data_IF_592278872115
#
_entry.id   IF_592278872115
#
_cell.length_a   1.000
_cell.length_b   1.000
_cell.length_c   1.000
_cell.angle_alpha   90.00
_cell.angle_beta   90.00
_cell.angle_gamma   90.00
#
_symmetry.space_group_name_H-M   'P 1'
#
loop_
_entity.id
_entity.type
_entity.pdbx_description
1 polymer ?
#
# COMPACT_ATOMS: atom_id res chain seq x y z
N UNK A 1 -5.09 -15.93 3.67
CA UNK A 1 -6.07 -15.88 2.34
C UNK A 1 -5.27 -15.20 1.30
N UNK A 2 -5.48 -15.86 0.28
CA UNK A 2 -4.53 -16.09 -1.08
C UNK A 2 -5.11 -14.75 -2.20
N UNK A 3 -3.99 -13.73 -2.19
CA UNK A 3 -4.84 -12.43 -3.08
C UNK A 3 -3.92 -13.39 -4.42
N UNK A 4 -4.14 -12.50 -5.39
CA UNK A 4 -3.15 -12.66 -7.00
C UNK A 4 -3.23 -11.85 -7.80
N UNK A 5 -2.29 -10.92 -7.11
CA UNK A 5 -2.43 -9.88 -7.71
C UNK A 5 -0.64 -9.11 -8.76
N UNK A 6 -0.01 -9.95 -7.83
CA UNK A 6 1.39 -9.89 -8.01
C UNK A 6 2.30 -10.68 -9.36
N UNK A 7 0.90 -11.95 -9.32
CA UNK A 7 1.69 -12.92 -9.96
C UNK A 7 3.33 -13.44 -9.97
N UNK A 8 2.84 -13.19 -8.85
CA UNK A 8 4.55 -13.62 -7.74
C UNK A 8 4.39 -14.21 -6.43
N UNK A 9 4.39 -15.61 -6.16
CA UNK A 9 4.23 -16.29 -4.86
C UNK A 9 4.68 -15.42 -3.60
N UNK A 10 5.72 -15.10 -3.89
CA UNK A 10 5.90 -14.68 -2.45
C UNK A 10 5.66 -12.78 -2.17
N UNK A 11 5.18 -12.12 -3.53
CA UNK A 11 4.51 -11.14 -3.18
C UNK A 11 2.97 -11.32 -2.92
N UNK A 12 2.55 -11.91 -3.33
CA UNK A 12 1.22 -12.80 -3.26
C UNK A 12 0.97 -13.16 -1.73
N UNK A 13 1.60 -13.51 -1.49
CA UNK A 13 1.46 -14.16 0.29
C UNK A 13 1.64 -12.72 1.08
N UNK A 14 2.78 -12.22 0.83
CA UNK A 14 2.86 -10.67 1.30
C UNK A 14 1.73 -9.70 1.55
N UNK A 15 1.15 -9.69 0.07
CA UNK A 15 -0.11 -8.65 0.17
C UNK A 15 -1.31 -9.53 1.02
N UNK A 16 -1.39 -11.07 1.17
CA UNK A 16 -2.15 -11.73 1.97
C UNK A 16 -1.98 -11.49 3.37
N UNK A 17 -0.95 -10.96 4.05
CA UNK A 17 -0.85 -11.12 5.51
C UNK A 17 -0.72 -9.45 6.00
N UNK A 18 -0.47 -8.84 4.73
CA UNK A 18 0.13 -7.61 5.17
C UNK A 18 -1.01 -6.72 4.66
N UNK A 19 -1.95 -5.65 5.42
CA UNK A 19 -2.66 -4.51 5.54
C UNK A 19 -1.82 -3.54 4.53
N UNK A 20 -0.60 -3.34 5.11
CA UNK A 20 0.08 -2.37 4.46
C UNK A 20 0.78 -2.24 3.22
N UNK A 21 0.86 -3.79 3.03
CA UNK A 21 1.43 -3.50 1.48
C UNK A 21 0.44 -3.57 0.58
N UNK A 22 -0.87 -4.30 1.03
CA UNK A 22 -1.93 -3.67 0.10
C UNK A 22 -1.94 -2.33 -0.28
N UNK A 23 -1.85 -1.47 0.85
CA UNK A 23 -2.49 0.04 0.40
C UNK A 23 -1.31 0.13 -0.51
N UNK A 24 -0.53 0.32 -0.19
CA UNK A 24 1.26 0.42 -0.96
C UNK A 24 1.13 -0.15 -2.46
N UNK A 25 0.73 -1.15 -2.32
CA UNK A 25 0.40 -1.72 -4.22
C UNK A 25 -0.42 -0.91 -4.70
N UNK A 26 -1.66 -0.60 -4.08
CA UNK A 26 -2.90 0.04 -4.80
C UNK A 26 -1.89 1.21 -4.83
N UNK A 27 -1.61 2.23 -3.96
CA UNK A 27 -0.65 3.67 -4.64
C UNK A 27 -0.04 3.84 -5.36
N UNK A 28 0.61 2.11 -5.77
CA UNK A 28 1.82 2.56 -7.02
C UNK A 28 1.18 2.30 -7.64
N UNK A 29 0.06 1.28 -8.03
CA UNK A 29 -0.98 1.10 -9.31
C UNK A 29 -1.33 2.60 -9.87
N UNK A 30 -0.21 3.25 -10.62
CA UNK A 30 -0.79 3.91 -11.74
C UNK A 30 0.16 4.01 -12.34
N UNK A 31 -0.32 4.45 -13.56
CA UNK A 31 1.04 4.29 -14.96
C UNK A 31 1.92 3.50 -14.93
N UNK A 32 1.66 2.26 -14.59
CA UNK A 32 2.76 1.05 -14.89
C UNK A 32 1.23 -0.70 -14.57
N UNK A 33 1.89 -1.66 -15.12
CA UNK A 33 1.03 -2.71 -15.24
C UNK A 33 0.97 -3.12 -13.47
N UNK A 34 -0.27 -3.51 -12.99
CA UNK A 34 -0.91 -4.23 -11.74
C UNK A 34 0.24 -5.03 -11.33
N UNK A 35 0.60 -6.09 -11.90
CA UNK A 35 1.56 -7.16 -11.23
C UNK A 35 2.35 -6.32 -11.19
N UNK A 36 3.49 -5.42 -11.49
CA UNK A 36 4.13 -4.60 -11.42
C UNK A 36 3.97 -4.24 -9.83
N UNK A 37 2.82 -2.79 -9.69
CA UNK A 37 2.74 -2.25 -8.91
C UNK A 37 2.40 -3.15 -7.70
N UNK A 38 1.78 -4.39 -7.74
CA UNK A 38 1.33 -5.52 -6.56
C UNK A 38 2.42 -5.99 -6.02
N UNK A 39 3.47 -5.95 -6.98
CA UNK A 39 4.57 -6.89 -6.79
C UNK A 39 5.50 -5.57 -5.92
N UNK A 40 5.50 -4.05 -6.01
CA UNK A 40 6.43 -2.99 -5.46
C UNK A 40 6.47 -2.88 -3.20
N UNK A 41 5.57 -3.43 -2.79
CA UNK A 41 5.93 -3.34 -1.24
C UNK A 41 6.26 -4.77 -0.89
N UNK A 42 6.53 -5.68 -1.64
CA UNK A 42 7.45 -6.86 -1.29
C UNK A 42 9.27 -6.59 -1.89
N UNK A 43 9.07 -5.94 -2.94
CA UNK A 43 10.35 -5.40 -3.62
C UNK A 43 11.28 -4.35 -2.51
N UNK A 44 10.31 -3.47 -1.78
CA UNK A 44 10.76 -2.83 -0.53
C UNK A 44 10.88 -3.67 0.77
N UNK A 45 9.94 -4.46 1.04
CA UNK A 45 10.20 -5.40 1.81
C UNK A 45 11.48 -6.34 1.99
N UNK A 46 12.07 -6.74 0.94
CA UNK A 46 13.14 -7.44 0.22
C UNK A 46 14.33 -6.51 0.95
N UNK A 47 14.46 -5.42 0.83
CA UNK A 47 15.56 -4.44 0.45
C UNK A 47 15.55 -4.12 1.98
N UNK A 48 14.06 -3.91 2.55
CA UNK A 48 14.49 -3.35 3.95
C UNK A 48 14.90 -4.74 5.24
N UNK A 49 14.56 -6.15 4.44
CA UNK A 49 14.84 -7.47 5.06
C UNK A 49 14.04 -7.53 6.17
N UNK A 50 12.12 -7.01 6.57
CA UNK A 50 11.63 -7.24 6.56
C UNK A 50 10.40 -6.89 6.41
N UNK A 51 8.61 -7.43 6.69
CA UNK A 51 8.02 -7.07 6.75
C UNK A 51 7.39 -5.25 6.74
N UNK A 52 7.28 -4.19 6.00
CA UNK A 52 6.69 -3.13 5.86
C UNK A 52 5.92 -2.50 7.38
N UNK A 53 6.25 -1.59 7.90
CA UNK A 53 5.54 -1.10 9.13
C UNK A 53 5.90 0.15 8.57
N UNK A 54 4.44 0.91 9.45
CA UNK A 54 4.03 2.60 8.92
C UNK A 54 5.16 3.42 9.52
N UNK A 55 5.32 3.03 11.04
CA UNK A 55 6.35 4.15 11.49
C UNK A 55 7.69 3.93 11.07
N UNK A 56 8.38 3.23 10.35
CA UNK A 56 9.99 2.63 9.92
C UNK A 56 9.38 3.74 8.71
N UNK A 57 8.78 3.25 7.81
CA UNK A 57 8.36 4.16 6.39
C UNK A 57 8.46 5.24 6.87
N UNK A 58 7.44 5.87 7.43
CA UNK A 58 6.73 7.25 8.15
C UNK A 58 8.27 8.16 8.54
N UNK A 59 9.05 7.61 9.26
CA UNK A 59 10.27 7.82 9.79
C UNK A 59 11.84 7.80 9.07
N UNK A 60 11.60 6.96 8.17
CA UNK A 60 12.42 6.42 7.44
C UNK A 60 13.56 8.24 6.69
N UNK A 61 14.68 8.26 6.55
CA UNK A 61 15.16 9.13 5.59
C UNK A 61 14.75 9.69 4.31
N UNK A 62 14.26 10.21 3.96
CA UNK A 62 13.57 10.77 2.49
C UNK A 62 14.17 10.20 1.60
N UNK A 63 15.44 10.58 1.44
CA UNK A 63 16.57 10.51 0.33
C UNK A 63 17.01 8.79 0.34
N UNK A 64 17.06 8.58 1.88
CA UNK A 64 17.79 7.16 1.75
C UNK A 64 16.58 6.35 1.25
N UNK A 65 15.28 6.34 1.55
CA UNK A 65 13.87 5.86 1.47
C UNK A 65 13.79 6.18 -0.06
N UNK A 66 13.60 7.28 -0.77
CA UNK A 66 13.42 7.57 -2.18
C UNK A 66 15.00 6.90 -2.88
N UNK A 67 16.44 6.63 -2.71
CA UNK A 67 17.57 5.70 -3.48
C UNK A 67 16.81 4.19 -2.85
N UNK A 68 16.41 3.54 -1.89
CA UNK A 68 16.02 2.36 -1.57
C UNK A 68 15.24 2.08 -2.85
N UNK A 69 13.90 2.66 -3.22
CA UNK A 69 12.77 2.49 -4.01
C UNK A 69 14.15 2.65 -5.70
N UNK A 70 14.74 3.46 -5.73
CA UNK A 70 15.15 3.57 -6.66
C UNK A 70 16.00 2.83 -7.51
N UNK A 71 16.61 2.07 -6.48
CA UNK A 71 17.75 1.26 -6.71
C UNK A 71 17.20 -0.15 -7.63
N UNK A 72 17.97 -0.43 -8.85
CA UNK A 72 17.42 -1.38 -9.83
C UNK A 72 17.55 -2.77 -9.59
N UNK A 73 15.71 -3.67 -10.26
CA UNK A 73 15.08 -2.78 -11.02
C UNK A 73 14.16 -2.20 -9.69
N UNK A 74 13.81 -0.83 -10.48
CA UNK A 74 13.09 0.05 -9.62
C UNK A 74 11.72 -0.75 -9.40
N UNK A 75 11.12 0.38 -8.54
CA UNK A 75 9.75 -0.72 -7.69
C UNK A 75 8.75 0.49 -8.72
N UNK A 76 8.98 1.60 -9.35
CA UNK A 76 7.96 2.40 -10.02
C UNK A 76 8.88 2.99 -11.34
N UNK A 77 8.52 3.46 -12.09
CA UNK A 77 9.25 4.07 -13.13
C UNK A 77 9.27 5.19 -12.80
N UNK A 78 8.87 5.98 -11.17
CA UNK A 78 8.92 7.51 -10.66
C UNK A 78 9.12 6.67 -9.21
N UNK A 79 10.23 6.32 -9.10
CA UNK A 79 10.67 6.11 -7.76
C UNK A 79 10.79 7.25 -6.81
N UNK A 80 11.15 8.29 -7.28
CA UNK A 80 11.37 9.52 -6.47
C UNK A 80 9.94 9.87 -5.65
N UNK A 81 9.01 10.29 -6.94
CA UNK A 81 7.91 10.52 -6.34
C UNK A 81 7.32 9.70 -6.12
N UNK A 82 6.95 8.41 -6.02
CA UNK A 82 6.22 7.05 -5.29
C UNK A 82 6.90 7.22 -3.98
N UNK A 83 8.45 6.97 -3.83
CA UNK A 83 8.82 7.14 -2.18
C UNK A 83 8.30 8.50 -1.17
N UNK A 84 8.02 9.26 -1.85
CA UNK A 84 7.65 10.65 -1.11
C UNK A 84 5.90 10.31 -0.89
N UNK A 85 5.21 9.90 -1.44
CA UNK A 85 3.96 9.12 -1.67
C UNK A 85 3.53 8.02 -0.27
N UNK A 86 4.37 7.18 -0.62
CA UNK A 86 4.84 5.58 0.51
C UNK A 86 4.83 6.11 1.69
N UNK A 87 5.98 7.49 1.60
CA UNK A 87 5.74 7.91 3.15
C UNK A 87 4.49 8.94 3.42
N UNK A 88 3.98 9.48 2.71
CA UNK A 88 2.59 10.59 3.03
C UNK A 88 1.57 9.37 3.43
N UNK A 89 1.40 8.30 3.24
CA UNK A 89 0.39 7.22 3.84
C UNK A 89 1.16 6.68 4.77
N UNK A 90 2.01 6.14 4.94
CA UNK A 90 2.62 5.51 6.24
C UNK A 90 2.67 6.57 7.64
N UNK A 91 2.66 8.04 7.32
CA UNK A 91 2.55 9.21 8.20
C UNK A 91 1.25 9.04 7.91
N UNK A 92 0.30 9.35 7.17
CA UNK A 92 -0.92 9.22 7.54
C UNK A 92 -1.88 7.99 8.37
N UNK A 93 -1.43 6.74 7.88
CA UNK A 93 -1.34 5.61 9.14
C UNK A 93 -1.41 6.20 10.35
N UNK A 94 0.12 6.28 10.83
CA UNK A 94 0.81 6.36 11.77
C UNK A 94 -0.25 7.63 12.71
N UNK A 95 -0.73 8.83 12.22
CA UNK A 95 -1.53 9.74 12.59
C UNK A 95 -3.01 9.57 12.95
N UNK A 96 -3.66 8.96 11.85
CA UNK A 96 -5.32 8.92 12.08
C UNK A 96 -5.61 7.19 12.71
N UNK A 97 -4.27 6.16 12.68
CA UNK A 97 -4.93 4.91 12.78
C UNK A 97 -3.49 4.07 13.76
N UNK A 98 -2.88 4.62 14.53
CA UNK A 98 -1.91 4.41 15.08
C UNK A 98 -0.71 3.24 14.36
N UNK A 99 -0.67 3.24 12.95
CA UNK A 99 0.60 2.70 12.01
C UNK A 99 -0.33 1.56 12.09
N UNK A 100 -1.77 1.19 12.37
CA UNK A 100 -2.50 -0.29 11.83
C UNK A 100 -3.48 0.02 10.38
N UNK A 101 -3.18 -0.14 9.45
CA UNK A 101 -4.05 0.18 8.14
C UNK A 101 -5.35 -1.06 8.02
N UNK A 102 -5.40 -1.83 8.86
CA UNK A 102 -6.45 -2.77 9.04
C UNK A 102 -7.71 -1.80 9.80
N UNK A 103 -7.58 -0.89 10.48
CA UNK A 103 -8.79 -0.12 11.31
C UNK A 103 -9.25 0.66 10.03
N UNK A 104 -8.62 0.81 8.85
CA UNK A 104 -9.65 1.77 7.72
C UNK A 104 -10.23 1.10 7.29
N UNK A 105 -11.00 -0.62 7.39
CA UNK A 105 -11.37 -1.17 7.42
C UNK A 105 -12.82 -1.74 8.21
N UNK A 106 -12.15 -2.50 9.62
CA UNK A 106 -12.57 -2.91 10.69
C UNK A 106 -13.37 -1.89 11.51
N UNK A 107 -12.81 -0.42 11.00
CA UNK A 107 -13.72 0.82 12.11
C UNK A 107 -14.47 1.13 11.27
N UNK A 108 -14.53 0.92 9.83
CA UNK A 108 -15.54 1.57 9.02
C UNK A 108 -17.16 1.22 9.54
N UNK A 109 -18.08 1.76 9.41
CA UNK A 109 -19.05 1.88 9.53
C UNK A 109 -20.68 0.76 8.69
N UNK A 110 -20.07 1.36 7.61
CA UNK A 110 -20.55 0.81 6.00
C UNK A 110 -19.53 0.78 5.01
N UNK A 111 -19.76 0.48 4.20
CA UNK A 111 -19.28 0.61 2.76
C UNK A 111 -19.40 2.22 2.65
N UNK A 112 -19.95 2.90 2.84
CA UNK A 112 -20.12 4.60 2.72
C UNK A 112 -19.05 5.30 3.24
N UNK A 113 -18.99 4.80 4.48
CA UNK A 113 -18.03 5.19 5.49
C UNK A 113 -16.24 4.88 4.93
N UNK A 114 -16.28 3.61 4.19
CA UNK A 114 -15.17 2.83 3.80
C UNK A 114 -14.82 3.58 2.95
N UNK A 115 -15.84 3.95 2.02
CA UNK A 115 -14.74 5.08 0.71
C UNK A 115 -14.62 6.56 1.04
N UNK A 116 -15.36 7.03 1.64
CA UNK A 116 -14.88 8.46 2.52
C UNK A 116 -13.05 8.13 3.30
N UNK A 117 -13.15 6.92 4.41
CA UNK A 117 -12.00 6.93 4.85
C UNK A 117 -10.97 6.54 4.06
N UNK A 118 -11.22 5.75 3.02
CA UNK A 118 -10.54 5.21 1.74
C UNK A 118 -9.70 6.76 1.28
N UNK A 119 -10.82 7.40 0.62
CA UNK A 119 -10.43 9.10 0.02
C UNK A 119 -9.99 9.87 0.58
N UNK A 120 -9.93 9.67 2.16
CA UNK A 120 -9.17 10.44 2.52
C UNK A 120 -7.31 10.15 2.58
N UNK A 121 -6.72 8.95 2.55
CA UNK A 121 -5.60 8.51 2.30
C UNK A 121 -4.70 8.94 1.30
N UNK A 122 -3.77 9.52 1.97
CA UNK A 122 -2.77 9.94 0.77
C UNK A 122 -2.95 9.17 -0.51
N UNK A 123 -2.67 9.81 -2.17
CA UNK A 123 -2.37 9.32 -3.34
C UNK A 123 -3.98 8.58 -3.61
N UNK A 124 -5.04 8.92 -2.69
CA UNK A 124 -6.16 7.67 -3.16
C UNK A 124 -7.76 8.77 -3.49
N UNK A 125 -7.46 9.08 -4.98
CA UNK A 125 -8.79 9.54 -5.92
C UNK A 125 -9.90 8.77 -5.35
N UNK A 126 -11.21 9.55 -5.57
CA UNK A 126 -12.11 8.54 -5.60
C UNK A 126 -12.78 7.28 -6.90
N UNK A 127 -11.92 7.40 -7.71
CA UNK A 127 -12.01 6.03 -8.33
C UNK A 127 -11.12 5.03 -7.96
N UNK A 128 -9.78 5.19 -7.19
CA UNK A 128 -9.16 4.61 -6.51
C UNK A 128 -9.57 3.37 -5.46
N UNK A 129 -10.44 4.61 -4.38
CA UNK A 129 -11.40 4.05 -3.35
C UNK A 129 -11.94 3.08 -3.75
N UNK A 130 -12.88 3.47 -4.75
CA UNK A 130 -13.95 2.87 -5.15
C UNK A 130 -13.04 0.97 -5.77
N UNK A 131 -12.42 1.34 -6.31
CA UNK A 131 -11.86 -0.09 -6.88
C UNK A 131 -11.01 -0.88 -5.69
N UNK A 132 -10.50 -0.23 -4.70
CA UNK A 132 -10.12 -0.38 -3.55
C UNK A 132 -11.31 -0.62 -2.99
N UNK A 133 -12.16 -0.97 -2.35
CA UNK A 133 -13.22 -1.13 -1.84
C UNK A 133 -13.54 -2.51 -2.60
N UNK A 134 -14.13 -2.44 -3.84
CA UNK A 134 -13.91 -3.53 -4.46
C UNK A 134 -13.06 -5.21 -4.08
N UNK A 135 -11.82 -4.47 -4.41
CA UNK A 135 -10.84 -5.44 -3.96
C UNK A 135 -11.26 -5.90 -2.21
N UNK A 136 -11.06 -5.04 -2.03
CA UNK A 136 -11.35 -5.10 0.18
C UNK A 136 -12.49 -6.29 0.04
N UNK A 137 -13.76 -6.56 -0.66
CA UNK A 137 -15.07 -6.96 -0.69
C UNK A 137 -14.52 -8.34 -0.97
N UNK A 138 -13.97 -8.26 -2.87
CA UNK A 138 -13.77 -9.86 -3.23
C UNK A 138 -13.22 -10.53 -2.67
N UNK A 139 -11.76 -9.62 -2.07
CA UNK A 139 -10.66 -10.47 -0.99
C UNK A 139 -10.59 -10.92 -0.10
N UNK A 140 -10.85 -10.03 0.66
CA UNK A 140 -11.15 -9.96 2.41
C UNK A 140 -12.65 -10.13 2.99
N UNK A 141 -13.63 -10.19 2.13
CA UNK A 141 -15.23 -10.37 3.11
C UNK A 141 -15.70 -8.95 3.41
N UNK A 142 -15.04 -7.77 3.59
CA UNK A 142 -15.24 -6.42 3.57
C UNK A 142 -16.50 -6.29 3.27
N UNK A 143 -17.38 -6.06 4.06
CA UNK A 143 -18.95 -5.80 3.47
C UNK A 143 -19.40 -4.03 3.76
#
# INVERSE_FOLDING_TARGET
MRIQLAQRDEADELLGRSPLALLVGMLLDQQIPMEWAFTGPYTISERLGHDLTADEIASYDPEAFAALLAEKPAVHRYPKSMAARVQQLAAYLVEHYDGRPEKIWSDAADGKDLVKRLQALPGYGKQKAQIFLALLGKQLGVQ
#
